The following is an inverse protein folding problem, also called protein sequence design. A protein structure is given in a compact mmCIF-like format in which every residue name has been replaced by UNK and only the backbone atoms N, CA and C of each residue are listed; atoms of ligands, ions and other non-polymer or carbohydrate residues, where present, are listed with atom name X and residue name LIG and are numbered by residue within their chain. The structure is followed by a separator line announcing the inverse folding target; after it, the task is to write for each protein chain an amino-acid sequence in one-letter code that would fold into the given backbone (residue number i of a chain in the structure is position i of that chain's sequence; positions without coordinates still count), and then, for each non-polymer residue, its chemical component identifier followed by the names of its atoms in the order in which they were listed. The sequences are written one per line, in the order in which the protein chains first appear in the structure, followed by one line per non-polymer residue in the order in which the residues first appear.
data_IF_940592912276
#
_entry.id   IF_940592912276
#
_cell.length_a   1.000
_cell.length_b   1.000
_cell.length_c   1.000
_cell.angle_alpha   90.00
_cell.angle_beta   90.00
_cell.angle_gamma   90.00
#
_symmetry.space_group_name_H-M   'P 1'
#
loop_
_entity.id
_entity.type
_entity.pdbx_description
1 polymer ?
#
# COMPACT_ATOMS: atom_id res chain seq x y z
N UNK A 1 -14.03 19.05 -12.55
CA UNK A 1 -13.54 18.09 -12.27
C UNK A 1 -14.02 16.60 -11.88
N UNK A 2 -13.91 15.27 -12.12
CA UNK A 2 -14.89 14.45 -10.98
C UNK A 2 -13.40 13.53 -10.03
N UNK A 3 -13.92 12.91 -9.83
CA UNK A 3 -12.89 12.03 -8.58
C UNK A 3 -13.43 10.70 -9.07
N UNK A 4 -11.90 9.91 -9.14
CA UNK A 4 -12.02 8.83 -9.57
C UNK A 4 -11.81 7.78 -8.49
N UNK A 5 -12.89 7.01 -8.04
CA UNK A 5 -12.38 5.92 -7.27
C UNK A 5 -11.42 4.72 -7.72
N UNK A 6 -10.72 4.06 -6.90
CA UNK A 6 -9.44 2.97 -7.51
C UNK A 6 -9.48 2.16 -6.58
N UNK A 7 -9.00 0.69 -7.01
CA UNK A 7 -8.56 -0.09 -5.83
C UNK A 7 -7.31 0.05 -5.54
N UNK A 8 -6.55 0.90 -5.96
CA UNK A 8 -4.88 1.26 -5.51
C UNK A 8 -4.83 1.39 -3.92
N UNK A 9 -4.06 0.47 -3.61
CA UNK A 9 -3.38 1.12 -1.89
C UNK A 9 -2.40 2.39 -2.23
N UNK A 10 -2.25 2.39 -3.10
CA UNK A 10 -0.90 3.59 -2.97
C UNK A 10 0.16 3.11 -2.22
N UNK A 11 0.75 2.05 -2.17
CA UNK A 11 1.44 1.05 -1.41
C UNK A 11 3.05 1.94 -1.48
N UNK A 12 3.70 2.21 -2.61
CA UNK A 12 4.91 2.85 -2.83
C UNK A 12 4.57 4.22 -2.20
N UNK A 13 3.72 4.79 -1.45
CA UNK A 13 3.69 6.01 -1.35
C UNK A 13 4.18 6.44 0.18
N UNK A 14 3.82 5.12 1.18
CA UNK A 14 4.33 4.79 2.41
C UNK A 14 5.71 4.77 2.95
N UNK A 15 6.31 3.96 2.40
CA UNK A 15 7.73 4.42 2.37
C UNK A 15 8.22 5.80 2.77
N UNK A 16 7.68 6.71 1.49
CA UNK A 16 8.18 7.81 1.37
C UNK A 16 7.56 8.66 2.43
N UNK A 17 6.85 8.61 3.38
CA UNK A 17 5.66 9.30 4.25
C UNK A 17 6.58 8.99 5.83
N UNK A 18 6.85 7.35 5.81
CA UNK A 18 7.18 7.17 6.86
C UNK A 18 8.83 7.82 7.05
N UNK A 19 9.55 7.74 6.03
CA UNK A 19 10.44 8.77 5.85
C UNK A 19 10.29 9.80 6.27
N UNK A 20 9.72 10.82 5.85
CA UNK A 20 8.87 11.84 6.49
C UNK A 20 8.54 12.10 7.46
N UNK A 21 7.64 11.26 8.39
CA UNK A 21 7.68 11.31 9.52
C UNK A 21 8.76 11.19 10.36
N UNK A 22 9.87 10.39 10.44
CA UNK A 22 10.96 9.77 11.00
C UNK A 22 12.15 11.58 10.77
N UNK A 23 12.09 11.82 9.38
CA UNK A 23 12.97 13.21 9.33
C UNK A 23 12.20 14.17 10.31
N UNK A 24 10.89 14.38 10.52
CA UNK A 24 10.07 15.16 11.02
C UNK A 24 10.16 15.28 13.14
N UNK A 25 10.45 13.95 13.31
CA UNK A 25 10.56 13.83 14.96
C UNK A 25 9.41 13.35 14.93
N UNK A 26 8.80 13.09 14.23
CA UNK A 26 7.13 12.27 14.54
C UNK A 26 7.08 11.11 14.56
N UNK A 27 7.88 10.32 14.20
CA UNK A 27 8.08 8.70 15.08
C UNK A 27 9.69 8.33 14.48
N UNK A 28 9.38 6.96 15.33
CA UNK A 28 10.94 6.14 15.04
C UNK A 28 10.78 5.47 14.00
N UNK A 29 11.89 4.77 13.33
CA UNK A 29 11.86 4.22 11.83
C UNK A 29 11.17 3.23 12.10
N UNK A 30 10.04 2.71 11.45
CA UNK A 30 8.83 1.83 11.67
C UNK A 30 9.82 0.42 10.84
N UNK A 31 9.08 -0.66 10.81
CA UNK A 31 9.07 -1.60 10.48
C UNK A 31 7.58 -1.85 9.45
N UNK A 32 8.50 -1.38 8.48
CA UNK A 32 6.93 -1.59 7.45
C UNK A 32 6.73 -2.73 6.38
N UNK A 33 7.63 -4.18 6.82
CA UNK A 33 7.26 -5.31 6.61
C UNK A 33 6.11 -5.93 6.94
N UNK A 34 5.28 -6.25 5.75
CA UNK A 34 3.98 -7.06 5.97
C UNK A 34 2.85 -5.98 6.61
N UNK A 35 2.93 -4.99 6.12
CA UNK A 35 1.72 -3.90 6.57
C UNK A 35 0.66 -4.01 5.49
N UNK A 36 1.29 -4.03 4.15
CA UNK A 36 0.07 -4.75 3.29
C UNK A 36 -0.34 -6.19 3.35
N UNK A 37 -1.34 -6.72 3.49
CA UNK A 37 -2.45 -7.81 3.41
C UNK A 37 -3.21 -7.94 2.10
N UNK A 38 -2.43 -8.23 0.46
CA UNK A 38 -3.53 -7.75 -0.28
C UNK A 38 -4.11 -8.73 -1.09
N UNK A 39 -4.08 -10.06 -0.43
CA UNK A 39 -4.21 -11.53 -0.26
C UNK A 39 -6.23 -11.43 -0.96
N UNK A 40 -6.66 -10.50 0.00
CA UNK A 40 -8.09 -10.86 -0.30
C UNK A 40 -8.62 -9.69 -1.43
N UNK A 41 -8.04 -8.44 -1.47
CA UNK A 41 -8.46 -7.47 -2.78
C UNK A 41 -7.65 -8.24 -3.95
N UNK A 42 -6.44 -8.94 -3.95
CA UNK A 42 -5.97 -9.72 -5.22
C UNK A 42 -7.20 -10.87 -5.55
N UNK A 43 -7.84 -11.63 -4.60
CA UNK A 43 -8.81 -12.23 -4.75
C UNK A 43 -9.93 -11.85 -6.05
N UNK A 44 -10.32 -10.80 -5.07
CA UNK A 44 -11.79 -10.42 -5.41
C UNK A 44 -11.76 -9.58 -7.15
N UNK A 45 -10.05 -9.14 -7.14
CA UNK A 45 -10.09 -8.27 -8.26
C UNK A 45 -9.79 -9.15 -9.65
N UNK A 46 -9.42 -10.99 -9.73
CA UNK A 46 -9.20 -11.54 -9.93
C UNK A 46 -10.36 -12.44 -10.20
N UNK A 47 -11.45 -12.34 -9.54
CA UNK A 47 -12.96 -12.61 -9.48
C UNK A 47 -13.17 -12.02 -10.57
N UNK A 48 -13.19 -10.45 -10.51
CA UNK A 48 -14.12 -9.35 -11.49
C UNK A 48 -13.27 -9.70 -12.79
N UNK A 49 -11.92 -10.28 -13.10
CA UNK A 49 -11.28 -10.28 -14.27
C UNK A 49 -10.80 -9.11 -14.52
N UNK A 50 -9.99 -8.14 -12.91
CA UNK A 50 -8.89 -7.29 -13.01
C UNK A 50 -7.81 -7.19 -12.78
N UNK A 51 -7.16 -6.77 -12.94
CA UNK A 51 -5.63 -6.90 -12.41
C UNK A 51 -5.05 -6.52 -10.91
N UNK A 52 -4.03 -7.69 -10.30
CA UNK A 52 -4.09 -7.08 -9.24
C UNK A 52 -3.36 -6.05 -9.21
N UNK A 53 -3.32 -5.58 -7.64
CA UNK A 53 -2.66 -4.13 -7.16
C UNK A 53 -1.08 -5.14 -6.41
N UNK A 54 -0.22 -4.12 -6.56
CA UNK A 54 0.90 -4.10 -5.91
C UNK A 54 1.19 -3.80 -4.70
N UNK A 55 1.87 -4.51 -3.55
CA UNK A 55 2.33 -3.63 -2.39
C UNK A 55 3.64 -3.30 -2.44
N UNK A 56 4.16 -3.02 -3.43
CA UNK A 56 5.45 -2.19 -3.16
C UNK A 56 6.82 -2.70 -2.91
N UNK A 57 6.74 -4.26 -2.46
CA UNK A 57 7.43 -4.83 -1.61
C UNK A 57 6.86 -5.06 -0.33
N UNK A 58 6.49 -3.84 0.53
CA UNK A 58 5.57 -3.86 1.55
C UNK A 58 4.72 -4.94 2.22
N UNK A 59 4.48 -6.06 1.35
CA UNK A 59 3.71 -6.95 1.60
C UNK A 59 3.83 -8.21 2.74
N UNK A 60 3.05 -8.68 3.05
CA UNK A 60 2.61 -9.56 3.59
C UNK A 60 3.54 -11.20 2.99
N UNK A 61 4.21 -11.73 3.58
CA UNK A 61 5.34 -12.87 3.27
C UNK A 61 4.29 -14.48 3.59
#
# INVERSE_FOLDING_TARGET
KAIQLTDDPLAATLDAQADHAVKAGLLKEPDLNGIYDLTLLNKVLAAKSRPAVDDAGLGAK
#
